data_IF_373313038933
#
_entry.id   IF_373313038933
#
_cell.length_a   1.000
_cell.length_b   1.000
_cell.length_c   1.000
_cell.angle_alpha   90.00
_cell.angle_beta   90.00
_cell.angle_gamma   90.00
#
_symmetry.space_group_name_H-M   'P 1'
#
loop_
_entity.id
_entity.type
_entity.pdbx_description
1 polymer ?
#
# COMPACT_ATOMS: atom_id res chain seq x y z
N UNK A 1 -54.26 29.82 -27.27
CA UNK A 1 -53.92 28.21 -26.45
C UNK A 1 -55.36 28.47 -25.91
N UNK A 2 -55.65 27.07 -25.78
CA UNK A 2 -56.79 26.16 -25.15
C UNK A 2 -55.96 25.91 -23.93
N UNK A 3 -56.37 26.11 -22.74
CA UNK A 3 -55.79 24.98 -21.38
C UNK A 3 -55.40 24.21 -21.64
N UNK A 4 -56.20 23.62 -22.09
CA UNK A 4 -55.39 22.25 -22.25
C UNK A 4 -54.09 22.21 -23.35
N UNK A 5 -53.57 22.97 -23.83
CA UNK A 5 -52.36 23.00 -24.58
C UNK A 5 -51.62 23.55 -23.72
N UNK A 6 -51.38 24.63 -22.59
CA UNK A 6 -50.78 24.97 -21.95
C UNK A 6 -50.34 24.35 -21.00
N UNK A 7 -51.11 22.92 -20.25
CA UNK A 7 -51.12 21.82 -19.45
C UNK A 7 -49.93 20.84 -19.96
N UNK A 8 -50.31 20.71 -21.30
CA UNK A 8 -49.61 19.69 -21.89
C UNK A 8 -47.80 20.26 -22.47
N UNK A 9 -47.65 21.29 -22.73
CA UNK A 9 -46.64 22.14 -22.99
C UNK A 9 -45.68 22.05 -21.13
N UNK A 10 -46.67 22.75 -20.07
CA UNK A 10 -45.89 22.60 -18.84
C UNK A 10 -45.54 21.11 -18.62
N UNK A 11 -46.25 20.12 -18.84
CA UNK A 11 -45.92 18.78 -18.67
C UNK A 11 -44.85 18.03 -19.16
N UNK A 12 -44.49 18.89 -20.51
CA UNK A 12 -43.56 18.08 -21.60
C UNK A 12 -42.49 19.02 -20.74
N UNK A 13 -42.46 20.56 -20.65
CA UNK A 13 -41.23 20.97 -20.30
C UNK A 13 -40.80 20.41 -18.62
N UNK A 14 -41.54 19.53 -17.79
CA UNK A 14 -41.46 19.72 -16.55
C UNK A 14 -40.60 18.21 -16.80
N UNK A 15 -41.28 17.55 -17.75
CA UNK A 15 -40.38 15.82 -18.13
C UNK A 15 -38.84 16.30 -18.47
N UNK A 16 -38.94 17.00 -19.76
CA UNK A 16 -37.38 17.50 -20.16
C UNK A 16 -36.84 18.10 -19.27
N UNK A 17 -37.05 19.15 -18.14
CA UNK A 17 -35.86 19.25 -16.74
C UNK A 17 -35.65 18.36 -16.13
N UNK A 18 -36.53 17.31 -15.88
CA UNK A 18 -36.11 15.91 -15.05
C UNK A 18 -34.91 14.92 -16.05
N UNK A 19 -35.00 14.90 -17.31
CA UNK A 19 -34.42 14.29 -18.12
C UNK A 19 -33.08 14.70 -18.03
N UNK A 20 -33.01 16.29 -18.35
CA UNK A 20 -31.55 16.90 -18.36
C UNK A 20 -30.90 16.66 -16.77
N UNK A 21 -31.69 17.12 -15.64
CA UNK A 21 -31.35 16.37 -14.57
C UNK A 21 -30.51 15.40 -14.21
N UNK A 22 -31.52 14.27 -14.70
CA UNK A 22 -31.41 12.78 -14.44
C UNK A 22 -29.64 12.55 -15.72
N UNK A 23 -30.05 13.07 -16.36
CA UNK A 23 -28.67 13.14 -17.89
C UNK A 23 -26.81 13.89 -16.71
N UNK A 24 -27.26 15.28 -16.98
CA UNK A 24 -26.61 15.75 -16.00
C UNK A 24 -25.73 14.98 -14.43
N UNK A 25 -26.93 14.29 -13.76
CA UNK A 25 -26.52 13.68 -12.54
C UNK A 25 -24.94 12.04 -13.18
N UNK A 26 -25.74 11.60 -13.92
CA UNK A 26 -25.06 10.47 -14.94
C UNK A 26 -24.01 10.83 -14.81
N UNK A 27 -23.43 12.24 -15.62
CA UNK A 27 -21.92 12.26 -16.38
C UNK A 27 -21.75 13.05 -15.18
N UNK A 28 -22.10 13.91 -14.44
CA UNK A 28 -21.22 14.03 -13.27
C UNK A 28 -20.61 12.85 -12.03
N UNK A 29 -21.61 11.67 -11.91
CA UNK A 29 -21.02 10.56 -10.92
C UNK A 29 -20.18 10.04 -12.03
N UNK A 30 -19.73 10.24 -13.02
CA UNK A 30 -18.69 9.21 -13.72
C UNK A 30 -17.34 10.42 -13.36
N UNK A 31 -17.12 11.24 -13.16
CA UNK A 31 -16.33 12.19 -13.09
C UNK A 31 -15.30 11.65 -11.59
N UNK A 32 -14.29 12.03 -11.55
CA UNK A 32 -13.18 11.97 -10.24
C UNK A 32 -13.59 12.57 -9.35
N UNK A 33 -13.97 11.86 -8.11
CA UNK A 33 -14.07 11.96 -6.37
C UNK A 33 -13.17 13.61 -6.30
N UNK A 34 -12.36 13.50 -6.63
CA UNK A 34 -11.21 14.85 -5.95
C UNK A 34 -10.38 15.95 -7.08
N UNK A 35 -10.27 16.65 -7.25
CA UNK A 35 -9.59 17.18 -8.30
C UNK A 35 -7.52 17.32 -7.49
N UNK A 36 -7.88 17.00 -6.40
CA UNK A 36 -6.36 16.51 -6.34
C UNK A 36 -6.11 15.52 -6.03
N UNK A 37 -4.47 15.04 -6.33
CA UNK A 37 -3.87 13.91 -6.79
C UNK A 37 -4.17 13.65 -5.02
N UNK A 38 -4.53 12.28 -5.15
CA UNK A 38 -4.69 11.21 -3.44
C UNK A 38 -4.15 9.89 -3.88
N UNK A 39 -3.50 9.43 -3.65
CA UNK A 39 -3.14 8.13 -3.92
C UNK A 39 -4.05 6.89 -3.04
N UNK A 40 -5.03 6.19 -3.45
CA UNK A 40 -5.69 5.22 -2.82
C UNK A 40 -4.65 4.04 -3.09
N UNK A 41 -4.57 2.98 -1.82
CA UNK A 41 -4.41 1.83 -2.25
C UNK A 41 -5.89 0.45 -1.67
N UNK A 42 -5.80 0.08 -3.35
CA UNK A 42 -7.12 -0.69 -2.86
C UNK A 42 -7.19 -2.27 -3.52
N UNK A 43 -7.19 -3.65 -2.95
CA UNK A 43 -7.26 -4.64 -3.46
C UNK A 43 -8.85 -5.05 -3.92
N UNK A 44 -8.42 -5.42 -5.28
CA UNK A 44 -9.43 -5.87 -6.05
C UNK A 44 -9.51 -7.00 -6.04
N UNK A 45 -11.21 -8.04 -5.99
CA UNK A 45 -11.37 -9.61 -5.96
C UNK A 45 -12.84 -9.60 -6.37
N UNK A 46 -13.14 -10.54 -7.19
CA UNK A 46 -14.63 -11.11 -6.78
C UNK A 46 -15.44 -10.19 -8.05
N UNK A 47 -16.70 -10.76 -7.63
CA UNK A 47 -17.51 -9.75 -8.88
C UNK A 47 -17.26 -8.66 -9.41
N UNK A 48 -18.34 -8.16 -10.23
CA UNK A 48 -18.32 -6.38 -10.68
C UNK A 48 -18.70 -5.99 -9.48
N UNK A 49 -19.68 -6.43 -8.90
CA UNK A 49 -20.56 -6.02 -8.10
C UNK A 49 -19.95 -5.37 -6.32
N UNK A 50 -19.00 -6.76 -6.43
CA UNK A 50 -17.86 -6.71 -5.31
C UNK A 50 -16.74 -5.97 -5.54
N UNK A 51 -16.11 -5.72 -6.57
CA UNK A 51 -15.22 -4.40 -6.93
C UNK A 51 -16.25 -3.01 -7.02
N UNK A 52 -16.93 -3.04 -7.46
CA UNK A 52 -17.50 -1.04 -7.22
C UNK A 52 -17.86 -1.28 -5.71
N UNK A 53 -18.43 -2.37 -4.72
CA UNK A 53 -18.26 -2.47 -3.07
C UNK A 53 -16.89 -1.65 -2.60
N UNK A 54 -15.65 -2.19 -3.04
CA UNK A 54 -14.63 -2.51 -2.82
C UNK A 54 -13.84 -0.44 -3.14
N UNK A 55 -14.04 -0.50 -4.73
CA UNK A 55 -13.98 1.17 -4.42
C UNK A 55 -14.72 2.31 -3.99
N UNK A 56 -15.76 1.91 -3.63
CA UNK A 56 -16.78 2.83 -2.95
C UNK A 56 -16.50 3.02 -1.37
N UNK A 57 -16.23 1.79 -0.57
CA UNK A 57 -15.39 1.82 0.28
C UNK A 57 -14.05 2.66 0.69
N UNK A 58 -13.48 2.60 -0.81
CA UNK A 58 -11.95 2.81 -0.76
C UNK A 58 -12.47 4.71 -1.38
N UNK A 59 -13.27 5.05 -1.47
CA UNK A 59 -13.62 6.12 -2.05
C UNK A 59 -13.42 7.08 -3.03
N UNK A 60 -13.14 6.10 -4.04
CA UNK A 60 -12.66 6.04 -5.56
C UNK A 60 -14.07 6.18 -6.51
N UNK A 61 -14.72 6.52 -6.08
CA UNK A 61 -16.19 6.38 -6.91
C UNK A 61 -16.83 7.94 -5.78
N UNK A 62 -17.53 8.68 -7.40
CA UNK A 62 -18.00 9.88 -7.08
C UNK A 62 -20.02 9.40 -7.02
N UNK A 63 -20.24 8.16 -7.99
CA UNK A 63 -21.39 7.55 -7.61
C UNK A 63 -21.51 6.26 -7.70
N UNK A 64 -21.78 5.51 -6.47
CA UNK A 64 -21.92 4.15 -6.84
C UNK A 64 -23.22 3.35 -7.99
N UNK A 65 -24.04 4.46 -8.07
CA UNK A 65 -25.47 4.23 -8.41
C UNK A 65 -24.97 4.36 -9.74
N UNK A 66 -23.79 5.71 -9.93
CA UNK A 66 -23.67 5.84 -11.60
C UNK A 66 -22.61 4.61 -12.06
N UNK A 67 -22.10 4.35 -11.35
CA UNK A 67 -20.81 3.23 -11.69
C UNK A 67 -21.45 1.94 -11.60
N UNK A 68 -22.44 1.56 -10.95
CA UNK A 68 -23.30 0.49 -11.35
C UNK A 68 -24.10 0.85 -12.56
N UNK A 69 -24.76 1.32 -13.25
CA UNK A 69 -25.30 1.46 -14.29
C UNK A 69 -24.52 1.45 -15.35
N UNK A 70 -23.38 2.32 -15.06
CA UNK A 70 -22.47 2.71 -16.05
C UNK A 70 -21.53 0.86 -17.08
N UNK A 71 -21.58 -0.12 -15.33
CA UNK A 71 -20.65 -1.20 -15.74
C UNK A 71 -21.81 -2.58 -16.34
N UNK A 72 -23.14 -1.98 -16.33
CA UNK A 72 -24.56 -2.98 -16.54
C UNK A 72 -24.54 -2.66 -18.18
N UNK A 73 -24.02 -1.01 -18.66
CA UNK A 73 -24.09 -1.10 -20.26
C UNK A 73 -22.64 -1.50 -20.92
N UNK A 74 -21.73 -1.70 -20.38
CA UNK A 74 -19.78 -2.03 -20.67
C UNK A 74 -20.15 -3.20 -20.12
N UNK A 75 -19.86 -4.42 -20.53
CA UNK A 75 -19.39 -5.20 -19.70
C UNK A 75 -17.59 -5.26 -19.43
N UNK A 76 -17.35 -5.69 -18.23
CA UNK A 76 -15.77 -5.43 -17.40
C UNK A 76 -15.36 -6.47 -16.70
N UNK A 77 -14.18 -7.44 -18.18
CA UNK A 77 -13.60 -8.16 -16.56
C UNK A 77 -12.55 -7.95 -16.19
N UNK A 78 -12.86 -7.44 -14.87
CA UNK A 78 -11.50 -7.29 -13.54
C UNK A 78 -10.46 -8.12 -13.31
N UNK A 79 -9.25 -7.87 -13.24
CA UNK A 79 -8.16 -8.65 -12.75
C UNK A 79 -8.20 -8.22 -11.27
N UNK A 80 -8.61 -9.39 -10.39
CA UNK A 80 -7.64 -9.19 -9.30
C UNK A 80 -6.29 -9.10 -8.49
N UNK A 81 -6.70 -7.82 -8.13
CA UNK A 81 -4.57 -7.52 -7.61
C UNK A 81 -4.61 -6.80 -6.77
N UNK A 82 -3.70 -5.80 -6.32
CA UNK A 82 -3.17 -4.55 -5.67
C UNK A 82 -3.45 -3.60 -6.57
N UNK A 83 -4.25 -2.27 -6.33
CA UNK A 83 -3.82 -1.06 -7.75
C UNK A 83 -3.87 -0.09 -6.61
N UNK A 84 -2.73 0.45 -7.18
CA UNK A 84 -2.80 1.83 -6.53
C UNK A 84 -3.43 2.93 -7.36
N UNK A 85 -4.56 3.37 -7.17
CA UNK A 85 -5.80 4.51 -7.80
C UNK A 85 -5.73 5.69 -7.30
N UNK A 86 -5.98 6.98 -8.10
CA UNK A 86 -5.96 8.27 -7.75
C UNK A 86 -7.38 8.53 -7.20
N UNK A 87 -7.63 9.72 -6.47
CA UNK A 87 -9.09 10.25 -6.19
C UNK A 87 -9.27 11.09 -7.59
N UNK A 88 -7.89 11.73 -8.42
CA UNK A 88 -8.24 12.37 -9.22
C UNK A 88 -8.64 11.22 -10.70
N UNK A 89 -9.09 9.81 -10.80
CA UNK A 89 -9.38 9.37 -11.80
C UNK A 89 -10.77 9.66 -12.01
N UNK A 90 -11.26 9.74 -13.07
CA UNK A 90 -12.65 9.23 -13.52
C UNK A 90 -12.99 7.89 -13.11
N UNK A 91 -14.37 7.46 -13.51
CA UNK A 91 -14.58 6.49 -13.52
C UNK A 91 -14.08 5.12 -14.74
N UNK A 92 -14.27 5.75 -15.68
CA UNK A 92 -13.81 5.08 -17.05
C UNK A 92 -12.35 5.21 -16.47
N UNK A 93 -11.33 5.53 -16.67
CA UNK A 93 -10.16 5.56 -16.36
C UNK A 93 -9.79 4.36 -15.62
N UNK A 94 -10.50 4.54 -13.79
CA UNK A 94 -10.50 3.20 -13.16
C UNK A 94 -11.22 2.00 -13.37
N UNK A 95 -11.74 2.04 -14.16
CA UNK A 95 -12.29 0.75 -14.55
C UNK A 95 -11.57 0.50 -15.76
N UNK A 96 -10.86 0.94 -16.54
CA UNK A 96 -10.38 0.17 -17.51
C UNK A 96 -8.31 -0.01 -17.24
N UNK A 97 -7.96 0.50 -15.84
CA UNK A 97 -6.91 0.30 -15.16
C UNK A 97 -7.30 -1.47 -14.56
N UNK A 98 -8.70 -1.66 -14.11
CA UNK A 98 -8.97 -2.79 -13.78
C UNK A 98 -9.11 -4.01 -14.27
N UNK A 99 -9.16 -3.54 -15.68
CA UNK A 99 -9.15 -4.85 -17.24
C UNK A 99 -7.95 -5.22 -17.70
N UNK A 100 -6.90 -4.19 -16.89
CA UNK A 100 -5.55 -4.79 -17.16
C UNK A 100 -4.53 -3.52 -18.07
N UNK A 101 -5.06 -2.37 -18.44
CA UNK A 101 -4.27 -1.27 -18.77
C UNK A 101 -2.85 -1.72 -19.33
N UNK A 102 -2.22 -1.97 -19.95
CA UNK A 102 -1.04 -1.96 -19.89
C UNK A 102 0.45 -1.24 -19.72
N UNK A 103 -0.40 -0.27 -19.55
CA UNK A 103 0.72 1.28 -19.01
C UNK A 103 0.45 1.13 -17.65
N UNK A 104 -0.30 0.59 -17.20
CA UNK A 104 -0.76 0.93 -15.52
C UNK A 104 0.33 -0.53 -15.08
N UNK A 105 0.56 -0.26 -13.69
CA UNK A 105 1.75 -0.85 -12.93
C UNK A 105 0.73 -1.28 -12.18
N UNK A 106 0.52 -2.20 -11.54
CA UNK A 106 -0.21 -2.92 -10.69
C UNK A 106 0.98 -3.46 -9.19
N UNK A 107 0.28 -2.51 -8.05
CA UNK A 107 0.93 -2.96 -6.96
C UNK A 107 1.54 -4.15 -6.34
N UNK A 108 2.62 -4.80 -5.83
CA UNK A 108 2.96 -5.43 -5.07
C UNK A 108 2.83 -5.26 -3.48
N UNK A 109 2.57 -6.51 -3.47
CA UNK A 109 2.51 -6.31 -1.53
C UNK A 109 3.37 -7.44 -1.40
N UNK A 110 4.67 -7.07 -0.22
CA UNK A 110 5.36 -7.78 0.49
C UNK A 110 4.97 -7.74 2.10
N UNK A 111 4.86 -8.87 2.29
CA UNK A 111 4.63 -8.97 3.53
C UNK A 111 5.27 -10.00 4.34
N UNK A 112 6.20 -9.15 5.87
CA UNK A 112 7.18 -10.07 6.44
C UNK A 112 5.87 -10.10 7.89
N UNK A 113 5.99 -11.56 7.77
CA UNK A 113 5.58 -12.15 8.73
C UNK A 113 6.37 -12.12 10.13
N UNK A 114 5.91 -12.37 11.53
CA UNK A 114 6.26 -12.20 12.71
C UNK A 114 7.61 -13.88 12.72
N UNK A 115 8.82 -13.45 13.07
CA UNK A 115 9.31 -14.82 13.29
C UNK A 115 10.28 -14.83 11.93
N UNK A 116 10.27 -14.20 10.91
CA UNK A 116 11.14 -13.98 9.55
C UNK A 116 12.27 -13.50 10.00
N UNK A 117 13.23 -14.25 9.49
CA UNK A 117 14.12 -13.85 9.57
C UNK A 117 15.02 -13.71 8.26
N UNK A 118 16.36 -12.75 7.83
CA UNK A 118 16.75 -11.72 7.10
C UNK A 118 16.43 -12.77 5.56
N UNK A 119 17.00 -14.26 5.90
CA UNK A 119 16.82 -14.77 4.10
C UNK A 119 15.23 -15.19 4.29
N UNK A 120 14.50 -15.20 4.33
CA UNK A 120 12.66 -15.40 3.98
C UNK A 120 12.44 -13.46 4.26
N UNK A 121 12.90 -12.54 4.92
CA UNK A 121 12.45 -11.37 4.52
C UNK A 121 13.07 -10.84 3.21
N UNK A 122 14.20 -11.21 2.50
CA UNK A 122 14.69 -11.20 0.75
C UNK A 122 13.89 -11.83 0.28
N UNK A 123 13.79 -13.30 0.63
CA UNK A 123 12.81 -13.88 -0.62
C UNK A 123 11.11 -13.22 -0.68
N UNK A 124 10.62 -12.72 0.11
CA UNK A 124 9.29 -11.92 0.12
C UNK A 124 9.77 -10.62 -0.68
N UNK A 125 10.99 -9.77 -0.50
CA UNK A 125 11.26 -8.50 -1.17
C UNK A 125 11.65 -8.91 -2.47
N UNK A 126 12.37 -9.83 -2.75
CA UNK A 126 12.64 -10.21 -4.64
C UNK A 126 11.34 -10.99 -4.57
N UNK A 127 10.40 -11.26 -4.27
CA UNK A 127 8.93 -11.92 -5.15
C UNK A 127 8.38 -10.80 -5.09
N UNK A 128 8.29 -9.73 -4.33
CA UNK A 128 7.51 -8.30 -4.80
C UNK A 128 8.39 -7.24 -5.73
N UNK A 129 9.43 -7.39 -5.82
CA UNK A 129 10.32 -6.94 -6.94
C UNK A 129 10.54 -7.54 -8.10
N UNK A 130 10.09 -8.78 -8.49
CA UNK A 130 10.47 -9.65 -9.13
C UNK A 130 11.92 -9.61 -9.66
N UNK A 131 12.78 -9.92 -8.46
CA UNK A 131 14.32 -10.36 -8.89
C UNK A 131 14.33 -11.51 -7.99
N UNK A 132 15.87 -12.07 -8.13
CA UNK A 132 16.83 -13.03 -7.20
C UNK A 132 16.93 -12.61 -5.85
N UNK A 133 16.36 -13.30 -4.99
CA UNK A 133 16.98 -12.94 -3.34
C UNK A 133 17.93 -12.93 -2.89
N UNK A 134 19.11 -13.34 -4.22
CA UNK A 134 20.72 -13.24 -3.55
C UNK A 134 21.18 -11.45 -4.05
N UNK A 135 20.81 -11.54 -4.65
CA UNK A 135 20.45 -9.63 -4.91
C UNK A 135 19.69 -8.62 -4.01
N UNK A 136 18.86 -9.09 -3.23
CA UNK A 136 18.28 -8.44 -1.81
C UNK A 136 19.42 -8.71 -1.05
N UNK A 137 20.37 -10.07 -0.78
CA UNK A 137 20.74 -10.49 0.47
C UNK A 137 22.25 -10.00 0.01
N UNK A 138 22.90 -9.32 -1.05
CA UNK A 138 24.07 -9.36 -1.18
C UNK A 138 23.78 -7.55 -1.13
N UNK A 139 22.93 -6.71 -1.49
CA UNK A 139 22.59 -5.14 -1.20
C UNK A 139 22.45 -5.60 0.34
N UNK A 140 21.75 -5.90 1.30
CA UNK A 140 21.81 -6.38 2.82
C UNK A 140 23.13 -6.28 3.58
N UNK A 141 24.29 -6.95 2.59
CA UNK A 141 25.48 -7.65 3.35
C UNK A 141 26.58 -6.50 2.60
N UNK A 142 26.34 -5.61 1.90
CA UNK A 142 27.13 -4.33 1.01
C UNK A 142 27.60 -3.51 2.45
N UNK A 143 28.81 -3.10 2.65
CA UNK A 143 29.15 -2.10 3.59
C UNK A 143 28.97 -1.23 3.92
N UNK A 144 29.03 -0.41 2.26
CA UNK A 144 28.86 0.32 1.96
C UNK A 144 27.45 1.08 1.96
N UNK A 145 26.82 0.47 1.50
CA UNK A 145 25.32 1.02 1.66
C UNK A 145 24.75 0.54 3.14
N UNK A 146 25.21 -0.57 3.86
CA UNK A 146 25.29 -0.39 5.21
C UNK A 146 25.52 0.41 6.37
N UNK A 147 26.64 1.98 5.77
CA UNK A 147 27.06 2.53 6.17
C UNK A 147 25.84 3.57 5.97
N UNK A 148 25.40 4.03 4.74
CA UNK A 148 24.59 4.82 4.65
C UNK A 148 23.71 5.05 5.80
N UNK A 149 23.23 3.46 6.65
CA UNK A 149 21.87 3.28 6.75
C UNK A 149 22.28 3.58 8.37
N UNK A 150 23.23 3.24 8.50
CA UNK A 150 23.74 3.77 10.20
C UNK A 150 23.87 5.29 9.95
N UNK A 151 24.27 5.88 9.04
CA UNK A 151 24.14 7.46 9.61
C UNK A 151 23.30 8.01 9.12
N UNK A 152 21.72 7.34 8.61
CA UNK A 152 20.64 7.86 8.57
C UNK A 152 19.82 7.77 10.15
N UNK A 153 19.83 6.27 10.25
CA UNK A 153 18.91 5.55 11.49
C UNK A 153 19.57 5.71 12.55
N UNK A 154 19.07 6.40 13.17
CA UNK A 154 19.52 6.27 15.08
C UNK A 154 20.06 5.26 16.12
N UNK A 155 18.70 4.22 15.48
CA UNK A 155 18.69 2.84 16.08
C UNK A 155 19.62 1.88 15.39
N UNK A 156 20.58 2.33 14.32
CA UNK A 156 21.41 1.28 13.71
C UNK A 156 22.18 2.20 14.14
N UNK A 157 23.69 1.30 14.62
CA UNK A 157 24.81 1.46 15.08
C UNK A 157 26.07 0.69 14.32
N UNK A 158 27.43 1.29 14.46
CA UNK A 158 28.52 0.52 13.53
C UNK A 158 28.67 -0.81 14.02
N UNK A 159 27.85 -1.49 14.71
CA UNK A 159 28.20 -3.09 15.10
C UNK A 159 27.38 -3.98 14.30
N UNK A 160 26.50 -3.41 13.13
CA UNK A 160 25.76 -4.48 12.10
C UNK A 160 27.09 -4.70 10.94
N UNK A 161 28.27 -3.63 11.17
CA UNK A 161 29.24 -3.51 10.14
C UNK A 161 30.24 -4.64 10.44
N UNK A 162 30.28 -5.57 11.52
CA UNK A 162 31.17 -6.24 12.10
C UNK A 162 31.31 -7.42 11.17
N UNK A 163 32.18 -7.94 10.72
CA UNK A 163 32.68 -9.32 9.91
C UNK A 163 32.28 -10.19 10.47
N UNK A 164 31.86 -10.76 11.62
CA UNK A 164 31.51 -11.44 12.56
C UNK A 164 30.11 -11.37 12.54
N UNK A 165 28.90 -10.65 12.52
CA UNK A 165 27.57 -10.80 11.31
C UNK A 165 27.18 -10.74 9.93
N UNK A 166 26.31 -12.46 10.12
CA UNK A 166 26.24 -13.14 9.01
C UNK A 166 25.30 -11.49 7.99
N UNK A 167 24.06 -11.60 9.00
CA UNK A 167 22.98 -10.92 8.66
C UNK A 167 23.11 -9.26 9.47
N UNK A 168 23.72 -8.17 9.00
CA UNK A 168 23.52 -7.54 9.61
C UNK A 168 22.52 -6.23 10.01
N UNK A 169 21.42 -6.84 9.12
CA UNK A 169 19.86 -5.97 9.11
C UNK A 169 18.29 -7.31 9.86
N UNK A 170 19.24 -8.19 10.79
CA UNK A 170 18.37 -9.69 11.67
C UNK A 170 18.00 -8.56 12.72
N UNK A 171 16.30 -8.94 13.00
CA UNK A 171 16.03 -7.99 14.00
C UNK A 171 15.37 -6.60 13.40
N UNK A 172 16.07 -5.55 12.69
CA UNK A 172 15.22 -4.31 12.40
C UNK A 172 14.20 -4.12 11.25
N UNK A 173 13.89 -5.71 10.55
CA UNK A 173 12.47 -5.27 10.02
C UNK A 173 11.10 -5.94 10.66
N UNK A 174 10.10 -5.19 10.88
CA UNK A 174 8.90 -5.58 11.93
C UNK A 174 7.98 -6.31 10.86
N UNK A 175 7.09 -7.40 11.47
CA UNK A 175 6.15 -7.96 11.13
C UNK A 175 5.18 -6.58 10.79
N UNK A 176 4.94 -6.81 9.12
CA UNK A 176 4.05 -5.50 8.28
C UNK A 176 3.83 -5.84 6.86
N UNK A 177 2.66 -5.09 6.38
CA UNK A 177 2.59 -5.50 4.88
C UNK A 177 3.02 -4.53 4.05
N UNK A 178 4.25 -4.47 3.06
CA UNK A 178 4.22 -3.29 2.65
C UNK A 178 3.63 -2.95 0.96
N UNK A 179 3.84 -1.97 0.88
CA UNK A 179 2.71 -2.09 -0.92
C UNK A 179 3.61 -0.94 -1.73
N UNK A 180 4.22 -1.94 -2.88
CA UNK A 180 5.11 -1.00 -3.63
C UNK A 180 4.08 -0.95 -4.93
N UNK A 181 4.33 0.15 -5.66
CA UNK A 181 3.29 0.86 -6.39
C UNK A 181 4.62 0.94 -7.78
N UNK A 182 5.58 0.72 -7.88
CA UNK A 182 6.17 0.87 -9.32
C UNK A 182 7.21 -0.55 -9.26
N UNK A 183 7.57 -1.16 -10.47
CA UNK A 183 8.23 -1.91 -11.07
C UNK A 183 9.64 -0.86 -11.04
N UNK A 184 9.89 0.10 -10.51
CA UNK A 184 10.80 1.11 -10.49
C UNK A 184 11.61 1.16 -8.91
N UNK A 185 10.46 0.61 -8.29
CA UNK A 185 11.00 0.15 -6.88
C UNK A 185 12.22 0.00 -6.67
N UNK A 186 13.05 0.15 -5.88
CA UNK A 186 14.59 -0.66 -5.45
C UNK A 186 14.48 -1.30 -4.47
N UNK A 187 15.51 -1.91 -4.00
CA UNK A 187 15.68 -2.72 -2.80
C UNK A 187 16.34 -1.54 -1.67
N UNK A 188 16.86 -0.41 -2.49
CA UNK A 188 17.22 0.36 -1.55
C UNK A 188 15.73 1.23 -0.62
N UNK A 189 14.41 1.70 -1.48
CA UNK A 189 13.58 1.78 -1.70
C UNK A 189 12.67 1.36 -1.07
N UNK A 190 12.26 -0.37 -0.80
CA UNK A 190 12.09 -1.08 0.20
C UNK A 190 12.63 -1.39 1.47
N UNK A 191 13.67 -1.29 1.43
CA UNK A 191 14.84 -1.15 2.78
C UNK A 191 14.06 0.16 3.86
N UNK A 192 14.35 1.34 2.81
CA UNK A 192 13.81 2.41 3.31
C UNK A 192 12.49 2.12 4.23
N UNK A 193 11.55 1.73 2.97
CA UNK A 193 9.94 1.54 3.84
C UNK A 193 9.84 1.05 5.34
N UNK A 194 11.02 -0.60 5.40
CA UNK A 194 10.74 -1.17 6.15
C UNK A 194 11.69 -0.26 7.72
N UNK A 195 12.74 0.21 6.80
CA UNK A 195 13.50 0.99 8.13
C UNK A 195 12.58 2.15 8.96
N UNK A 196 12.02 2.96 8.28
CA UNK A 196 10.92 4.24 8.21
C UNK A 196 9.97 3.50 9.34
N UNK A 197 9.60 2.35 8.84
CA UNK A 197 8.17 1.56 10.05
C UNK A 197 8.85 1.32 10.94
N UNK A 198 10.22 0.80 11.31
CA UNK A 198 10.83 -0.05 12.47
C UNK A 198 11.02 1.60 13.44
N UNK A 199 11.31 2.76 12.93
CA UNK A 199 11.72 3.80 13.61
C UNK A 199 10.47 4.70 13.84
N UNK A 200 9.24 4.74 13.01
CA UNK A 200 8.28 5.01 13.75
C UNK A 200 7.96 4.16 14.99
N UNK A 201 7.73 3.10 14.82
CA UNK A 201 7.58 1.82 16.06
C UNK A 201 8.47 1.98 16.98
N UNK A 202 9.98 2.20 17.14
CA UNK A 202 10.93 2.76 18.25
C UNK A 202 11.04 3.44 18.73
N UNK A 203 10.58 5.37 17.97
CA UNK A 203 10.78 6.23 18.21
C UNK A 203 9.92 7.10 19.85
N UNK A 204 9.05 6.77 20.07
CA UNK A 204 8.09 6.82 21.46
C UNK A 204 9.16 6.10 22.37
N UNK A 205 10.05 4.98 22.33
CA UNK A 205 10.99 4.08 23.49
C UNK A 205 11.97 4.61 23.21
N UNK A 206 12.52 5.47 22.23
CA UNK A 206 13.88 5.93 22.11
C UNK A 206 14.88 6.38 23.31
N UNK A 207 14.40 6.94 24.01
CA UNK A 207 15.06 7.73 25.66
C UNK A 207 15.16 6.03 26.53
N UNK A 208 14.32 5.38 26.47
CA UNK A 208 13.91 4.23 27.48
C UNK A 208 15.51 3.25 26.57
N UNK A 209 15.52 2.88 25.26
CA UNK A 209 16.43 2.05 24.74
C UNK A 209 17.93 2.49 24.24
N UNK A 210 17.98 4.02 24.47
CA UNK A 210 19.30 4.41 24.45
C UNK A 210 20.04 3.69 25.97
N UNK A 211 19.14 4.27 27.27
CA UNK A 211 19.56 4.10 28.26
C UNK A 211 19.43 2.65 28.84
N UNK A 212 19.58 1.47 28.13
CA UNK A 212 19.12 0.29 28.19
C UNK A 212 20.28 0.05 28.74
N UNK A 213 20.41 -1.12 29.80
CA UNK A 213 21.93 -1.34 30.50
C UNK A 213 20.60 -3.26 31.01
N UNK A 214 21.97 -4.08 31.24
CA UNK A 214 21.62 -5.64 31.18
C UNK A 214 23.52 -5.79 32.22
N UNK A 215 22.69 -5.72 33.31
CA UNK A 215 23.96 -6.23 34.34
C UNK A 215 25.03 -5.13 34.76
N UNK A 216 24.62 -3.66 34.58
CA UNK A 216 25.23 -2.40 34.54
C UNK A 216 26.08 -2.24 33.09
N UNK A 217 26.38 -2.81 32.11
CA UNK A 217 26.76 -2.85 30.63
C UNK A 217 25.73 -2.24 29.95
N UNK A 218 26.45 -0.90 29.15
CA UNK A 218 24.90 -0.87 28.52
C UNK A 218 25.11 -1.58 27.01
N UNK A 219 24.11 -1.95 26.55
CA UNK A 219 24.13 -3.19 25.56
C UNK A 219 23.16 -2.15 24.28
N UNK A 220 24.16 -3.10 22.98
CA UNK A 220 23.61 -2.07 22.02
C UNK A 220 22.16 -2.62 21.16
N UNK A 221 21.77 -1.73 19.93
CA UNK A 221 20.40 -1.93 19.62
C UNK A 221 20.78 -3.67 19.12
N UNK A 222 21.80 -3.82 18.72
CA UNK A 222 21.28 -5.18 17.87
C UNK A 222 21.84 -6.10 18.74
N UNK A 223 21.80 -6.30 20.10
CA UNK A 223 21.70 -7.23 21.27
C UNK A 223 20.54 -6.84 21.49
N UNK A 224 19.86 -5.84 21.83
CA UNK A 224 18.39 -5.51 22.05
C UNK A 224 17.50 -5.85 21.91
N UNK A 225 17.71 -5.62 20.27
CA UNK A 225 16.59 -6.49 19.05
C UNK A 225 17.02 -8.33 19.31
N UNK A 226 17.77 -8.36 19.13
CA UNK A 226 18.11 -9.84 19.38
C UNK A 226 17.91 -10.62 20.51
N UNK A 227 17.56 -10.21 21.32
CA UNK A 227 17.09 -10.59 22.82
C UNK A 227 15.59 -10.05 22.88
N UNK A 228 15.00 -8.96 22.15
CA UNK A 228 13.71 -8.92 22.52
C UNK A 228 13.14 -10.10 21.17
N UNK A 229 13.48 -10.22 20.24
CA UNK A 229 13.18 -11.60 19.64
C UNK A 229 13.29 -12.56 19.92
N UNK A 230 14.24 -13.17 20.76
CA UNK A 230 14.07 -14.40 21.43
C UNK A 230 13.09 -14.08 22.69
N UNK A 231 13.27 -13.33 23.19
CA UNK A 231 12.12 -13.49 24.26
C UNK A 231 10.32 -13.49 22.90
N UNK A 232 10.12 -12.91 22.11
CA UNK A 232 9.01 -13.09 21.51
C UNK A 232 8.64 -14.68 21.28
N UNK A 233 9.72 -15.04 20.51
CA UNK A 233 9.90 -16.55 20.25
C UNK A 233 9.93 -17.51 20.99
N UNK A 234 10.45 -17.19 22.02
CA UNK A 234 10.06 -18.57 23.68
C UNK A 234 8.84 -17.70 24.30
N UNK A 235 8.22 -16.37 23.73
CA UNK A 235 6.81 -16.28 24.71
C UNK A 235 5.77 -17.28 23.91
N UNK A 236 5.68 -17.03 22.30
CA UNK A 236 4.55 -17.81 21.45
C UNK A 236 5.07 -19.57 21.81
N UNK A 237 5.94 -20.07 22.47
CA UNK A 237 6.46 -21.38 22.59
C UNK A 237 5.87 -22.15 23.81
N UNK A 238 6.03 -21.13 24.25
CA UNK A 238 5.29 -21.44 26.05
C UNK A 238 4.09 -21.16 26.27
N UNK A 239 3.07 -20.51 25.47
CA UNK A 239 1.40 -20.20 25.28
C UNK A 239 0.86 -21.31 24.81
#
# INVERSE_FOLDING_TARGET
MKKTQKIIIGAIAGITIVVLALVFFYFNGQGAVSSKSEEVVVEISGSTSSVLNQLDKAGLLKSKTVASIYTKFNSYSFKANVYVLNKNMDLKKILTILEGDKDYISAAKITILDGYRIPECAQQVAKGLEIDSTEVLEKWTNKEYLQTLVEKYWFLDESILSADIMFPLEGYFGPETYVITSKKTSIEDVTKMMLDQMDRNLSTYKDKISNFMISGNKVSMHQFLSFYRLFLILHDILL
#
